data_IF_843917336369
#
_entry.id   IF_843917336369
#
_cell.length_a   1.000
_cell.length_b   1.000
_cell.length_c   1.000
_cell.angle_alpha   90.00
_cell.angle_beta   90.00
_cell.angle_gamma   90.00
#
_symmetry.space_group_name_H-M   'P 1'
#
loop_
_entity.id
_entity.type
_entity.pdbx_description
1 polymer ?
#
# COMPACT_ATOMS: atom_id res chain seq x y z
N UNK A 1 20.72 -4.72 12.32
CA UNK A 1 20.86 -4.27 10.53
C UNK A 1 21.35 -3.54 10.58
N UNK A 2 21.61 -3.48 9.06
CA UNK A 2 21.93 -2.29 8.37
C UNK A 2 20.41 -1.57 8.24
N UNK A 3 20.32 0.01 7.61
CA UNK A 3 19.54 1.28 7.72
C UNK A 3 17.54 0.30 7.02
N UNK A 4 17.07 0.01 7.56
CA UNK A 4 15.88 -0.06 7.03
C UNK A 4 15.31 0.43 5.51
N UNK A 5 14.79 -0.37 4.50
CA UNK A 5 14.11 -0.15 3.32
C UNK A 5 13.33 1.45 3.42
N UNK A 6 13.91 2.91 3.09
CA UNK A 6 13.11 4.05 3.69
C UNK A 6 11.10 3.66 2.54
N UNK A 7 11.25 3.45 1.68
CA UNK A 7 10.36 3.38 0.81
C UNK A 7 10.02 1.78 0.36
N UNK A 8 8.68 1.21 0.27
CA UNK A 8 7.90 0.04 -0.15
C UNK A 8 7.05 0.49 -1.30
N UNK A 9 6.99 -0.64 -2.02
CA UNK A 9 5.69 -0.45 -2.97
C UNK A 9 4.39 0.58 -2.45
N UNK A 10 3.75 -0.41 -1.07
CA UNK A 10 2.80 -0.21 -0.53
C UNK A 10 2.89 0.89 0.66
N UNK A 11 3.98 0.82 1.28
CA UNK A 11 4.30 1.57 2.26
C UNK A 11 5.68 2.75 2.50
N UNK A 12 5.43 3.45 3.65
CA UNK A 12 6.91 4.35 3.84
C UNK A 12 7.47 4.24 4.75
N UNK A 13 8.79 3.94 5.41
CA UNK A 13 8.85 3.98 6.77
C UNK A 13 8.65 4.99 7.18
N UNK A 14 8.47 5.14 8.64
CA UNK A 14 7.46 5.99 9.60
C UNK A 14 8.78 7.13 9.96
N UNK A 15 8.77 7.93 10.18
CA UNK A 15 9.92 9.31 10.55
C UNK A 15 10.43 9.30 11.70
N UNK A 16 10.15 8.58 12.68
CA UNK A 16 10.64 8.22 13.41
C UNK A 16 11.89 7.13 13.67
N UNK A 17 11.81 6.31 12.45
CA UNK A 17 12.63 5.00 12.39
C UNK A 17 13.47 5.30 11.23
N UNK A 18 13.30 6.97 10.84
CA UNK A 18 14.18 7.64 9.51
C UNK A 18 15.29 7.85 9.43
N UNK A 19 15.42 8.39 10.92
CA UNK A 19 17.17 8.91 10.94
C UNK A 19 17.24 8.05 12.84
N UNK A 20 16.58 6.73 13.13
CA UNK A 20 17.24 6.12 13.58
C UNK A 20 18.45 5.24 13.20
N UNK A 21 19.48 5.35 14.12
CA UNK A 21 21.08 4.55 13.85
C UNK A 21 21.54 3.25 14.36
N UNK A 22 20.21 3.01 15.60
CA UNK A 22 20.54 1.22 16.03
C UNK A 22 19.48 0.92 15.50
N UNK A 23 19.55 -0.08 14.73
CA UNK A 23 18.95 -1.49 14.98
C UNK A 23 19.64 -3.17 15.10
N UNK A 24 19.48 -3.28 16.53
CA UNK A 24 19.90 -4.25 16.76
C UNK A 24 19.28 -5.56 17.07
N UNK A 25 19.29 -6.63 16.65
CA UNK A 25 18.87 -7.84 16.63
C UNK A 25 17.44 -7.60 17.50
N UNK A 26 16.41 -7.78 16.73
CA UNK A 26 15.16 -7.72 17.78
C UNK A 26 14.32 -6.53 17.56
N UNK A 27 15.37 -5.39 16.94
CA UNK A 27 14.41 -4.41 16.46
C UNK A 27 12.74 -4.27 15.44
N UNK A 28 12.12 -3.72 15.63
CA UNK A 28 10.87 -3.69 14.95
C UNK A 28 10.93 -2.24 14.80
N UNK A 29 10.52 -2.09 12.87
CA UNK A 29 10.43 -0.74 12.37
C UNK A 29 8.99 -0.93 12.11
N UNK A 30 8.75 0.84 12.17
CA UNK A 30 6.96 0.45 11.22
C UNK A 30 7.05 1.46 10.37
N UNK A 31 5.97 1.04 9.26
CA UNK A 31 5.71 1.82 8.04
C UNK A 31 4.49 2.15 8.12
N UNK A 32 4.18 3.52 6.85
CA UNK A 32 2.56 3.80 7.06
C UNK A 32 2.36 3.53 5.71
N UNK A 33 1.10 3.39 5.52
CA UNK A 33 0.72 2.90 3.88
C UNK A 33 1.05 3.95 3.27
N UNK A 34 1.04 3.96 1.76
CA UNK A 34 0.73 4.77 1.35
C UNK A 34 -0.39 5.69 1.12
N UNK A 35 -0.48 6.50 0.13
CA UNK A 35 -1.74 7.35 0.24
C UNK A 35 -2.57 6.60 -1.51
N UNK A 36 -3.76 5.92 -0.96
CA UNK A 36 -4.63 5.38 -1.84
C UNK A 36 -4.42 3.66 -1.26
N UNK A 37 -3.59 3.37 -0.44
CA UNK A 37 -3.57 2.20 -0.02
C UNK A 37 -4.06 1.88 1.84
N UNK A 38 -4.28 1.19 1.97
CA UNK A 38 -5.16 0.83 3.21
C UNK A 38 -4.63 -0.78 4.07
N UNK A 39 -4.31 -0.46 5.88
CA UNK A 39 -3.69 -1.26 6.37
C UNK A 39 -4.68 -2.70 6.48
N UNK A 40 -4.23 -3.62 5.86
CA UNK A 40 -4.71 -4.66 6.13
C UNK A 40 -5.34 -5.61 7.72
N UNK A 41 -6.57 -5.49 7.49
CA UNK A 41 -6.54 -6.07 9.22
C UNK A 41 -6.13 -7.33 9.57
N UNK A 42 -5.66 -7.18 11.07
CA UNK A 42 -4.59 -8.31 11.63
C UNK A 42 -3.74 -8.77 10.93
N UNK A 43 -2.74 -7.35 9.97
CA UNK A 43 -1.43 -7.36 9.74
C UNK A 43 -0.71 -6.10 10.66
N UNK A 44 0.38 -6.05 10.58
CA UNK A 44 1.32 -5.37 11.89
C UNK A 44 2.58 -4.76 10.25
N UNK A 45 2.40 -3.67 9.54
CA UNK A 45 3.07 -2.96 9.00
C UNK A 45 4.29 -2.32 9.68
N UNK A 46 4.67 -3.46 10.38
CA UNK A 46 6.33 -3.91 10.79
C UNK A 46 7.21 -4.98 10.40
N UNK A 47 8.34 -4.20 10.33
CA UNK A 47 9.26 -5.44 10.13
C UNK A 47 9.98 -5.21 11.01
N UNK A 48 10.63 -6.77 11.49
CA UNK A 48 11.94 -6.85 12.83
C UNK A 48 13.47 -7.66 12.21
N UNK A 49 14.33 -6.82 12.33
CA UNK A 49 15.44 -7.16 12.49
C UNK A 49 15.91 -8.68 12.95
N UNK A 50 16.33 -9.65 11.95
CA UNK A 50 16.29 -10.93 12.08
C UNK A 50 17.81 -11.06 12.88
N UNK A 51 18.23 -12.61 13.42
CA UNK A 51 19.62 -13.26 14.25
C UNK A 51 19.90 -12.82 12.90
N UNK A 52 20.11 -12.87 11.57
CA UNK A 52 20.73 -13.09 10.15
C UNK A 52 21.45 -11.45 10.10
N UNK A 53 21.12 -10.66 10.80
CA UNK A 53 21.23 -9.56 10.34
C UNK A 53 20.48 -8.50 9.33
N UNK A 54 19.60 -9.36 8.95
CA UNK A 54 18.53 -8.83 7.96
C UNK A 54 17.14 -8.47 8.08
N UNK A 55 16.66 -7.84 7.47
CA UNK A 55 15.30 -7.57 7.74
C UNK A 55 14.49 -8.71 7.45
N UNK A 56 12.75 -9.07 8.22
CA UNK A 56 11.92 -9.77 8.21
C UNK A 56 11.49 -9.22 6.48
N UNK A 57 10.67 -10.03 6.01
CA UNK A 57 9.94 -10.24 4.87
C UNK A 57 8.88 -9.06 5.04
N UNK A 58 8.97 -7.87 4.36
CA UNK A 58 7.98 -7.24 4.27
C UNK A 58 6.75 -7.58 3.55
N UNK A 59 5.65 -8.45 4.62
CA UNK A 59 4.85 -8.59 4.14
C UNK A 59 3.81 -7.37 3.64
N UNK A 60 2.35 -7.62 2.47
CA UNK A 60 1.58 -6.82 1.96
C UNK A 60 0.62 -6.35 2.86
N UNK A 61 1.41 -5.86 4.22
CA UNK A 61 0.46 -5.05 5.31
C UNK A 61 -0.84 -3.78 4.48
N UNK A 62 -0.59 -3.23 3.49
CA UNK A 62 -0.89 -2.78 2.82
C UNK A 62 -1.60 -2.72 1.55
N UNK A 63 -2.96 -2.59 1.60
CA UNK A 63 -3.66 -2.66 0.18
C UNK A 63 -4.14 -1.80 -0.67
N UNK A 64 -4.24 -1.82 -1.98
CA UNK A 64 -5.24 -0.37 -2.08
C UNK A 64 -6.57 -1.12 -2.31
N UNK A 65 -6.84 0.64 -1.67
CA UNK A 65 -8.09 0.91 -0.61
C UNK A 65 -8.83 0.83 -2.57
N UNK A 66 -10.46 0.22 -1.85
CA UNK A 66 -11.39 -0.15 -2.56
C UNK A 66 -12.20 1.04 -3.03
N UNK A 67 -12.29 1.41 -4.34
CA UNK A 67 -12.76 2.94 -5.12
C UNK A 67 -14.47 2.21 -4.84
N UNK A 68 -15.39 3.26 -4.12
CA UNK A 68 -16.88 3.03 -4.61
C UNK A 68 -17.32 2.86 -6.15
N UNK A 69 -18.28 2.08 -6.21
CA UNK A 69 -18.40 1.68 -7.97
C UNK A 69 -19.09 2.62 -8.47
N UNK A 70 -18.70 3.69 -9.57
CA UNK A 70 -18.67 5.35 -9.82
C UNK A 70 -20.17 5.59 -10.37
N UNK A 71 -20.82 4.16 -10.36
CA UNK A 71 -22.62 4.17 -10.31
C UNK A 71 -22.41 4.20 -12.76
N UNK A 72 -24.03 3.25 -13.06
CA UNK A 72 -24.02 3.77 -14.24
C UNK A 72 -24.38 4.68 -14.99
N UNK A 73 -23.55 5.43 -16.21
CA UNK A 73 -23.86 6.38 -16.51
C UNK A 73 -25.45 6.98 -17.00
N UNK A 74 -25.95 7.68 -17.20
CA UNK A 74 -27.11 8.34 -17.94
C UNK A 74 -27.09 8.27 -19.07
N UNK A 75 -27.57 7.35 -20.09
CA UNK A 75 -27.40 7.86 -21.39
C UNK A 75 -26.19 7.54 -21.91
N UNK A 76 -25.20 6.20 -21.57
CA UNK A 76 -23.71 6.13 -21.79
C UNK A 76 -24.04 4.78 -21.49
N UNK A 77 -22.58 4.16 -21.55
CA UNK A 77 -22.07 2.89 -21.33
C UNK A 77 -20.78 2.75 -20.57
N UNK A 78 -20.55 1.74 -19.92
CA UNK A 78 -19.03 1.53 -19.07
C UNK A 78 -18.71 0.70 -20.08
N UNK A 79 -17.49 0.78 -21.05
CA UNK A 79 -16.64 0.23 -21.75
C UNK A 79 -15.71 -0.17 -21.42
N UNK A 80 -15.19 0.13 -20.40
CA UNK A 80 -13.76 -0.63 -19.56
C UNK A 80 -14.04 -0.51 -18.20
N UNK A 81 -14.17 -1.49 -17.48
CA UNK A 81 -13.73 -1.56 -16.06
C UNK A 81 -12.87 -2.38 -15.70
N UNK A 82 -11.69 -2.27 -15.13
CA UNK A 82 -10.77 -3.62 -14.65
C UNK A 82 -10.98 -3.78 -13.31
N UNK A 83 -10.90 -2.74 -12.66
CA UNK A 83 -11.24 -2.98 -10.99
C UNK A 83 -11.49 -1.97 -10.59
N UNK A 84 -11.76 -1.74 -9.57
CA UNK A 84 -12.23 -0.63 -8.62
C UNK A 84 -11.13 -0.35 -7.14
N UNK A 85 -9.66 -0.76 -7.77
CA UNK A 85 -8.70 0.01 -6.72
C UNK A 85 -8.31 0.83 -6.95
N UNK A 86 -7.47 1.49 -6.11
CA UNK A 86 -6.80 2.73 -6.21
C UNK A 86 -5.92 2.74 -7.62
N UNK A 87 -5.89 3.65 -8.34
CA UNK A 87 -4.83 3.68 -9.66
C UNK A 87 -5.47 2.95 -10.50
N UNK A 88 -6.97 2.19 -10.66
CA UNK A 88 -7.85 1.41 -11.70
C UNK A 88 -8.03 3.46 -12.70
N UNK A 89 -8.67 2.39 -13.86
CA UNK A 89 -9.04 3.67 -14.55
C UNK A 89 -10.45 2.73 -15.36
N UNK A 90 -11.73 3.83 -15.29
CA UNK A 90 -12.87 3.34 -15.99
C UNK A 90 -12.83 4.26 -17.22
N UNK A 91 -13.25 3.69 -18.30
CA UNK A 91 -13.94 4.37 -19.73
C UNK A 91 -15.15 3.93 -19.79
N UNK A 92 -15.72 5.44 -19.95
CA UNK A 92 -17.39 5.58 -20.59
C UNK A 92 -17.38 5.96 -21.93
N UNK A 93 -18.89 5.67 -22.46
CA UNK A 93 -18.77 6.14 -23.97
C UNK A 93 -20.07 6.52 -23.82
N UNK A 94 -20.86 7.84 -24.27
CA UNK A 94 -22.20 8.31 -24.34
C UNK A 94 -22.28 7.23 -25.70
N UNK A 95 -23.96 7.36 -25.35
CA UNK A 95 -24.85 6.37 -26.50
C UNK A 95 -25.15 7.63 -27.57
N UNK A 96 -25.55 7.26 -28.79
CA UNK A 96 -25.89 8.15 -30.07
C UNK A 96 -26.93 8.75 -29.88
N UNK A 97 -27.07 10.09 -30.27
CA UNK A 97 -28.47 10.58 -30.09
C UNK A 97 -28.29 11.03 -31.57
#
# INVERSE_FOLDING_TARGET
CAAPPTRLQFAELNEEHRNAVDFSVGKTVQYTCHPGYAKVPGMSPTITCLESGEWSEALEFCKRKQCSHPGEPVNGKIISLTDLQFGSTVVYSCEEG
#
